data_IF_774122106691
#
_entry.id   IF_774122106691
#
_cell.length_a   1.000
_cell.length_b   1.000
_cell.length_c   1.000
_cell.angle_alpha   90.00
_cell.angle_beta   90.00
_cell.angle_gamma   90.00
#
_symmetry.space_group_name_H-M   'P 1'
#
loop_
_entity.id
_entity.type
_entity.pdbx_description
1 polymer ?
#
# COMPACT_ATOMS: atom_id res chain seq x y z
N UNK A 1 -21.71 -16.56 -0.22
CA UNK A 1 -21.69 -16.79 0.13
C UNK A 1 -20.98 -16.23 0.50
N UNK A 2 -21.15 -16.23 0.98
CA UNK A 2 -21.14 -15.84 1.32
C UNK A 2 -20.50 -15.78 2.06
N UNK A 3 -19.79 -15.33 2.46
CA UNK A 3 -19.37 -15.11 2.60
C UNK A 3 -19.36 -14.61 2.89
N UNK A 4 -18.88 -13.74 3.54
CA UNK A 4 -18.99 -13.29 3.79
C UNK A 4 -18.37 -12.60 4.73
N UNK A 5 -18.52 -12.98 5.24
CA UNK A 5 -18.61 -12.99 6.78
C UNK A 5 -17.54 -12.66 8.03
N UNK A 6 -16.60 -13.63 7.71
CA UNK A 6 -15.13 -13.82 8.16
C UNK A 6 -14.52 -12.57 7.18
N UNK A 7 -14.71 -12.29 6.48
CA UNK A 7 -13.79 -11.67 5.84
C UNK A 7 -14.09 -9.95 6.17
N UNK A 8 -14.14 -9.51 7.11
CA UNK A 8 -13.95 -8.61 7.77
C UNK A 8 -13.30 -7.83 7.46
N UNK A 9 -12.59 -7.70 6.15
CA UNK A 9 -11.61 -6.71 6.17
C UNK A 9 -11.59 -5.44 5.84
N UNK A 10 -10.92 -4.39 5.78
CA UNK A 10 -11.31 -3.01 5.77
C UNK A 10 -10.50 -2.72 4.40
N UNK A 11 -10.74 -2.10 3.32
CA UNK A 11 -10.56 -1.60 2.18
C UNK A 11 -9.85 -0.12 2.80
N UNK A 12 -8.85 0.15 2.39
CA UNK A 12 -8.11 1.54 2.59
C UNK A 12 -7.04 1.57 1.47
N UNK A 13 -6.57 2.74 0.96
CA UNK A 13 -6.10 3.53 -0.13
C UNK A 13 -5.01 4.54 0.88
N UNK A 14 -3.41 3.38 0.31
CA UNK A 14 -2.37 4.25 1.10
C UNK A 14 -1.71 5.19 -0.19
N UNK A 15 -1.05 6.32 0.31
CA UNK A 15 -0.30 7.23 -0.82
C UNK A 15 0.88 7.25 -0.41
N UNK A 16 1.69 6.50 -1.25
CA UNK A 16 2.86 7.04 -0.99
C UNK A 16 3.99 7.48 -2.10
N UNK A 17 4.42 8.69 -1.72
CA UNK A 17 5.27 9.19 -2.32
C UNK A 17 6.80 9.34 -2.30
N UNK A 18 7.41 9.30 -3.50
CA UNK A 18 8.73 8.81 -3.20
C UNK A 18 9.28 9.38 -4.22
N UNK A 19 10.56 8.79 -4.69
CA UNK A 19 11.60 9.22 -5.71
C UNK A 19 10.30 8.87 -7.12
N UNK A 20 10.97 8.90 -7.89
CA UNK A 20 10.52 8.89 -9.50
C UNK A 20 11.28 7.39 -9.87
N UNK A 21 11.30 6.33 -9.07
CA UNK A 21 12.32 5.05 -9.79
C UNK A 21 11.44 3.66 -9.61
N UNK A 22 11.05 3.50 -10.34
CA UNK A 22 10.49 2.21 -10.57
C UNK A 22 10.78 1.10 -9.67
N UNK A 23 12.62 1.19 -9.34
CA UNK A 23 12.50 -0.42 -8.48
C UNK A 23 12.03 0.29 -7.43
N UNK A 24 11.52 1.36 -6.75
CA UNK A 24 11.32 1.79 -5.62
C UNK A 24 9.59 1.35 -5.74
N UNK A 25 8.87 1.58 -7.27
CA UNK A 25 7.36 0.77 -6.63
C UNK A 25 7.11 -0.99 -7.23
N UNK A 26 8.56 -1.05 -7.44
CA UNK A 26 8.50 -2.65 -7.52
C UNK A 26 9.12 -3.12 -5.85
N UNK A 27 9.99 -2.84 -5.10
CA UNK A 27 10.08 -2.78 -4.12
C UNK A 27 8.24 -2.59 -3.08
N UNK A 28 7.88 -2.00 -3.25
CA UNK A 28 7.25 -1.28 -2.35
C UNK A 28 5.62 -2.92 -2.99
N UNK A 29 5.92 -2.73 -4.14
CA UNK A 29 4.40 -3.75 -4.37
C UNK A 29 5.04 -5.27 -3.78
N UNK A 30 5.78 -5.23 -3.87
CA UNK A 30 6.37 -6.85 -3.17
C UNK A 30 6.49 -7.07 -1.79
N UNK A 31 6.48 -5.82 -0.94
CA UNK A 31 6.31 -5.71 0.33
C UNK A 31 4.64 -5.73 0.34
N UNK A 32 3.98 -5.73 -0.13
CA UNK A 32 2.58 -5.53 -0.03
C UNK A 32 2.22 -7.40 -0.36
N UNK A 33 2.80 -7.68 -1.49
CA UNK A 33 2.48 -8.69 -1.87
C UNK A 33 2.83 -10.27 -0.80
N UNK A 34 3.93 -9.74 0.03
CA UNK A 34 4.40 -10.73 0.39
C UNK A 34 3.83 -10.91 2.06
N UNK A 35 2.47 -9.38 2.40
CA UNK A 35 2.03 -9.33 3.61
C UNK A 35 1.20 -10.45 3.62
N UNK A 36 1.00 -11.69 4.63
CA UNK A 36 -0.03 -12.26 4.56
C UNK A 36 -1.36 -11.59 5.49
N UNK A 37 -2.12 -11.58 4.29
CA UNK A 37 -3.72 -11.52 5.08
C UNK A 37 -4.10 -9.81 4.30
N UNK A 38 -3.06 -9.26 3.60
CA UNK A 38 -2.97 -7.82 2.74
C UNK A 38 -3.38 -8.41 1.27
N UNK A 39 -4.56 -7.98 0.35
CA UNK A 39 -4.70 -8.34 -0.46
C UNK A 39 -4.70 -6.76 -1.52
N UNK A 40 -3.96 -6.79 -2.20
CA UNK A 40 -3.24 -5.13 -3.28
C UNK A 40 -4.69 -5.53 -3.85
N UNK A 41 -5.29 -4.53 -3.98
CA UNK A 41 -7.00 -4.51 -4.99
C UNK A 41 -6.88 -3.75 -6.32
N UNK A 42 -6.04 -2.40 -6.06
CA UNK A 42 -5.59 -1.51 -7.06
C UNK A 42 -4.55 -0.88 -6.97
N UNK A 43 -4.10 -0.06 -8.08
CA UNK A 43 -2.74 0.28 -8.33
C UNK A 43 -3.01 1.44 -8.89
N UNK A 44 -2.83 3.11 -8.84
CA UNK A 44 -1.96 3.95 -9.97
C UNK A 44 -1.03 5.08 -9.46
N UNK A 45 -0.25 5.07 -10.46
CA UNK A 45 1.12 5.66 -10.15
C UNK A 45 1.33 6.42 -10.96
N UNK A 46 1.72 8.04 -10.55
CA UNK A 46 1.89 8.64 -11.29
C UNK A 46 3.41 9.51 -10.71
N UNK A 47 3.65 10.19 -12.04
CA UNK A 47 5.21 10.64 -12.22
C UNK A 47 4.86 11.90 -12.32
N UNK A 48 5.23 13.26 -11.29
CA UNK A 48 5.65 14.82 -11.45
C UNK A 48 6.99 14.75 -10.89
N UNK A 49 7.72 15.57 -12.34
CA UNK A 49 8.76 16.33 -11.54
C UNK A 49 9.70 15.43 -11.09
N UNK A 50 10.04 14.30 -11.37
CA UNK A 50 10.50 13.10 -11.15
C UNK A 50 10.09 12.69 -9.16
N UNK A 51 9.04 12.75 -9.01
CA UNK A 51 8.53 12.33 -8.14
C UNK A 51 7.20 11.29 -8.56
N UNK A 52 7.18 10.43 -7.67
CA UNK A 52 6.15 9.18 -7.84
C UNK A 52 4.89 9.45 -6.81
N UNK A 53 4.23 9.14 -6.96
CA UNK A 53 2.70 9.29 -6.50
C UNK A 53 2.30 8.06 -6.70
N UNK A 54 2.19 7.38 -5.74
CA UNK A 54 1.57 6.01 -5.65
C UNK A 54 -0.08 5.65 -4.58
N UNK A 55 -0.79 5.29 -5.73
CA UNK A 55 -2.32 5.03 -4.53
C UNK A 55 -2.21 3.75 -4.35
N UNK A 56 -1.73 2.74 -3.70
CA UNK A 56 -2.22 1.55 -3.54
C UNK A 56 -3.46 1.00 -2.51
N UNK A 57 -4.40 0.84 -3.30
CA UNK A 57 -5.75 0.48 -2.32
C UNK A 57 -5.87 -1.29 -2.19
N UNK A 58 -5.51 -1.34 -0.50
CA UNK A 58 -5.31 -2.51 -0.48
C UNK A 58 -7.11 -3.17 0.76
N UNK A 59 -6.55 -4.38 0.58
CA UNK A 59 -7.77 -5.02 1.72
C UNK A 59 -7.01 -5.33 2.72
N UNK A 60 -6.89 -4.99 4.06
CA UNK A 60 -6.50 -5.52 6.04
C UNK A 60 -7.46 -6.54 6.15
N UNK A 61 -6.98 -6.71 7.04
CA UNK A 61 -7.78 -7.56 8.23
C UNK A 61 -7.82 -6.60 9.67
N UNK A 62 -7.22 -6.50 9.79
CA UNK A 62 -7.61 -5.43 10.84
C UNK A 62 -6.41 -4.13 10.93
N UNK A 63 -6.34 -3.02 11.76
CA UNK A 63 -5.55 -2.06 12.02
C UNK A 63 -3.83 -2.09 12.29
N UNK A 64 -4.09 -3.29 12.64
CA UNK A 64 -2.64 -4.22 12.95
C UNK A 64 -1.64 -3.96 11.89
N UNK A 65 -2.38 -5.02 11.37
CA UNK A 65 -1.92 -5.03 9.74
C UNK A 65 -1.69 -3.98 9.01
N UNK A 66 -2.44 -3.14 8.52
CA UNK A 66 -2.55 -1.95 8.12
C UNK A 66 -1.11 -1.25 8.85
N UNK A 67 -1.02 -1.16 9.84
CA UNK A 67 -0.09 -0.27 10.57
C UNK A 67 1.27 -1.27 10.38
N UNK A 68 1.22 -2.81 10.30
CA UNK A 68 2.56 -2.66 9.94
C UNK A 68 2.55 -2.75 8.71
N UNK A 69 2.09 -2.82 7.91
CA UNK A 69 2.44 -2.85 6.27
C UNK A 69 3.12 -0.98 6.02
N UNK A 70 1.83 0.03 6.34
CA UNK A 70 2.54 1.59 6.57
C UNK A 70 3.78 1.41 6.84
N UNK A 71 4.27 1.00 7.87
CA UNK A 71 5.65 1.16 8.62
C UNK A 71 6.81 0.22 7.68
N UNK A 72 6.37 -1.09 6.81
CA UNK A 72 7.40 -1.95 5.88
C UNK A 72 7.79 -0.89 4.92
N UNK A 73 6.49 -0.35 4.52
CA UNK A 73 6.49 0.70 3.37
C UNK A 73 7.69 1.70 3.45
N UNK A 74 7.21 2.60 4.61
CA UNK A 74 7.90 3.46 4.50
C UNK A 74 9.30 3.16 5.22
N UNK A 75 9.81 2.19 5.31
CA UNK A 75 10.90 1.69 5.37
C UNK A 75 11.70 1.35 4.19
N UNK A 76 11.33 1.33 2.93
CA UNK A 76 11.53 1.07 1.75
C UNK A 76 12.57 2.13 1.36
N UNK A 77 13.28 1.63 0.55
CA UNK A 77 14.58 2.63 0.50
C UNK A 77 14.06 3.93 -0.75
N UNK A 78 14.03 5.01 -0.64
CA UNK A 78 13.57 5.87 -1.74
C UNK A 78 11.92 6.68 -1.11
N UNK A 79 11.33 5.85 -0.57
CA UNK A 79 10.06 6.30 -0.17
C UNK A 79 10.02 7.41 1.20
N UNK A 80 9.71 8.99 0.16
CA UNK A 80 9.26 9.86 0.91
C UNK A 80 8.07 9.65 2.30
N UNK A 81 7.44 9.33 2.49
CA UNK A 81 6.26 9.67 2.99
C UNK A 81 5.16 8.57 2.42
N UNK A 82 4.18 8.19 3.61
CA UNK A 82 3.35 7.26 3.40
C UNK A 82 2.17 7.50 3.97
N UNK A 83 1.18 8.09 3.13
CA UNK A 83 -0.58 8.64 3.63
C UNK A 83 -1.17 7.51 3.43
N UNK A 84 -2.45 7.70 4.91
CA UNK A 84 -3.23 6.36 4.71
C UNK A 84 -4.62 7.27 4.43
N UNK A 85 -5.52 7.39 3.18
CA UNK A 85 -6.44 8.04 3.17
C UNK A 85 -7.53 7.39 2.65
N UNK A 86 -8.21 7.25 4.38
CA UNK A 86 -9.06 6.94 4.73
C UNK A 86 -10.54 7.20 4.58
N UNK A 87 -11.43 6.77 3.83
CA UNK A 87 -12.52 7.03 3.32
C UNK A 87 -13.78 7.02 4.43
#
# INVERSE_FOLDING_TARGET
KWSRKGDNGYIVTLRVIGRDDIAIVTNITSVISKETGVTLRSLNIDSVDGIFQGNFTVMVRDTTELNMLTKKINAVKGVKTVERLNS
#
